data_IF_603293260354
#
_entry.id   IF_603293260354
#
_cell.length_a   1.000
_cell.length_b   1.000
_cell.length_c   1.000
_cell.angle_alpha   90.00
_cell.angle_beta   90.00
_cell.angle_gamma   90.00
#
_symmetry.space_group_name_H-M   'P 1'
#
loop_
_entity.id
_entity.type
_entity.pdbx_description
1 polymer ?
#
# COMPACT_ATOMS: atom_id res chain seq x y z
N UNK A 1 5.60 27.77 2.80
CA UNK A 1 3.73 27.14 2.40
C UNK A 1 3.55 27.16 1.31
N UNK A 2 2.80 26.01 0.22
CA UNK A 2 2.58 25.81 -0.45
C UNK A 2 0.95 26.70 -0.98
N UNK A 3 0.95 27.38 0.18
CA UNK A 3 -0.45 28.03 -0.07
C UNK A 3 -1.70 27.11 0.09
N UNK A 4 -1.68 25.49 0.60
CA UNK A 4 -2.41 24.55 0.26
C UNK A 4 -2.59 23.99 -1.53
N UNK A 5 -1.78 24.05 -2.08
CA UNK A 5 -2.00 23.74 -3.74
C UNK A 5 -0.71 22.68 -3.52
N UNK A 6 -0.89 21.48 -3.15
CA UNK A 6 -0.47 20.17 -3.25
C UNK A 6 -1.22 19.01 -4.12
N UNK A 7 -0.64 19.13 -5.04
CA UNK A 7 -0.78 17.50 -5.64
C UNK A 7 -0.93 16.52 -5.58
N UNK A 8 0.02 16.15 -4.59
CA UNK A 8 0.04 14.70 -4.25
C UNK A 8 1.21 14.66 -3.15
N UNK A 9 0.72 13.58 -2.04
CA UNK A 9 2.44 13.77 -1.08
C UNK A 9 2.60 12.75 -1.39
N UNK A 10 4.22 12.38 -1.88
CA UNK A 10 4.76 11.22 -1.96
C UNK A 10 5.70 10.71 -0.69
N UNK A 11 5.38 9.51 -0.19
CA UNK A 11 5.81 8.94 0.81
C UNK A 11 5.98 7.75 0.71
N UNK A 12 7.16 7.00 2.02
CA UNK A 12 7.35 4.91 1.77
C UNK A 12 6.00 4.82 2.28
N UNK A 13 5.34 4.11 1.55
CA UNK A 13 3.89 3.03 2.30
C UNK A 13 3.81 1.54 1.35
N UNK A 14 3.42 1.12 2.60
CA UNK A 14 3.23 -0.52 2.15
C UNK A 14 3.06 -1.29 3.38
N UNK A 15 2.79 -2.69 3.16
CA UNK A 15 2.07 -3.52 4.45
C UNK A 15 3.53 -3.05 5.29
N UNK A 16 4.58 -3.46 5.12
CA UNK A 16 5.73 -3.32 6.32
C UNK A 16 6.09 -1.52 6.54
N UNK A 17 5.81 -1.16 6.31
CA UNK A 17 5.90 0.30 6.29
C UNK A 17 4.52 1.55 6.75
N UNK A 18 3.86 1.36 7.68
CA UNK A 18 2.55 1.75 7.83
C UNK A 18 2.08 2.93 9.16
N UNK A 19 3.52 3.68 9.34
CA UNK A 19 3.60 4.61 10.24
C UNK A 19 3.28 5.51 9.94
N UNK A 20 2.62 6.65 8.61
CA UNK A 20 1.55 7.58 8.18
C UNK A 20 0.35 6.68 8.37
N UNK A 21 -0.11 6.02 8.58
CA UNK A 21 -1.48 5.29 8.82
C UNK A 21 -2.11 6.44 10.21
N UNK A 22 -0.80 6.66 11.19
CA UNK A 22 -1.50 7.10 11.95
C UNK A 22 -1.90 8.36 12.15
N UNK A 23 -1.47 9.81 11.52
CA UNK A 23 -1.34 11.21 11.47
C UNK A 23 -1.09 11.84 10.20
N UNK A 24 -0.53 11.18 9.26
CA UNK A 24 -0.17 11.89 7.92
C UNK A 24 -1.43 11.26 7.15
N UNK A 25 -1.76 10.26 6.37
CA UNK A 25 -3.03 9.71 5.86
C UNK A 25 -4.14 10.79 6.61
N UNK A 26 -5.06 10.41 7.37
CA UNK A 26 -6.08 11.45 7.94
C UNK A 26 -5.70 12.41 7.60
N UNK A 27 -4.41 13.27 7.49
CA UNK A 27 -4.09 14.33 7.39
C UNK A 27 -4.28 14.96 6.24
N UNK A 28 -3.71 13.94 5.02
CA UNK A 28 -3.54 13.94 3.63
C UNK A 28 -5.31 14.02 3.05
N UNK A 29 -5.85 13.26 3.42
CA UNK A 29 -7.30 13.03 3.15
C UNK A 29 -8.39 14.24 4.01
N UNK A 30 -7.98 14.70 4.92
CA UNK A 30 -8.87 16.21 5.30
C UNK A 30 -8.35 17.48 4.94
N UNK A 31 -6.93 17.26 3.97
CA UNK A 31 -6.45 18.31 3.47
C UNK A 31 -6.95 18.24 1.58
N UNK A 32 -7.87 17.29 1.08
CA UNK A 32 -7.88 16.74 -0.38
C UNK A 32 -6.78 16.33 -0.86
N UNK A 33 -5.25 15.76 -0.12
CA UNK A 33 -3.92 15.79 -0.99
C UNK A 33 -3.93 14.12 -1.13
N UNK A 34 -4.08 12.99 -2.29
CA UNK A 34 -3.05 11.91 -2.41
C UNK A 34 -2.21 11.63 -2.39
N UNK A 35 -1.97 10.35 -1.36
CA UNK A 35 -0.63 9.94 -1.07
C UNK A 35 -0.37 9.09 -2.33
N UNK A 36 0.95 9.28 -2.97
CA UNK A 36 1.90 8.67 -3.83
C UNK A 36 2.83 7.31 -3.03
N UNK A 37 2.01 6.51 -3.09
CA UNK A 37 3.10 5.79 -2.32
C UNK A 37 4.26 5.03 -2.98
N UNK A 38 5.38 5.35 -2.82
CA UNK A 38 6.58 4.62 -3.73
C UNK A 38 6.65 3.58 -2.45
N UNK A 39 7.60 2.96 -3.53
CA UNK A 39 8.43 0.97 -3.02
C UNK A 39 6.64 0.03 -2.18
N UNK A 40 5.90 0.12 -2.83
CA UNK A 40 4.60 -0.36 -2.72
C UNK A 40 4.94 -1.30 -2.43
N UNK A 41 5.71 -2.03 -3.17
CA UNK A 41 5.99 -3.76 -2.56
C UNK A 41 7.30 -4.33 -1.58
N UNK A 42 7.40 -3.21 -1.25
CA UNK A 42 8.55 -3.04 -0.30
C UNK A 42 9.86 -3.10 -0.90
N UNK A 43 10.95 -3.99 -0.08
CA UNK A 43 12.46 -3.95 -0.97
C UNK A 43 12.90 -5.31 -0.85
N UNK A 44 13.87 -5.62 -1.38
CA UNK A 44 14.42 -7.10 -1.55
C UNK A 44 13.39 -8.43 -1.07
N UNK A 45 12.19 -8.32 -1.59
CA UNK A 45 11.17 -8.79 -1.95
C UNK A 45 10.80 -9.93 -0.55
N UNK A 46 11.04 -9.80 0.52
CA UNK A 46 10.64 -9.94 1.90
C UNK A 46 8.92 -9.67 2.37
N UNK A 47 8.32 -8.67 1.93
CA UNK A 47 6.86 -8.41 2.15
C UNK A 47 6.58 -9.23 0.97
N UNK A 48 6.86 -9.62 -0.21
CA UNK A 48 6.37 -10.57 -0.83
C UNK A 48 6.35 -12.13 -0.64
N UNK A 49 6.92 -12.70 0.33
CA UNK A 49 7.15 -13.98 0.96
C UNK A 49 6.29 -14.10 2.11
N UNK A 50 5.58 -13.04 2.06
CA UNK A 50 4.88 -12.92 3.55
C UNK A 50 3.42 -14.34 3.56
N UNK A 51 3.33 -15.22 3.99
CA UNK A 51 2.48 -16.05 4.57
C UNK A 51 1.15 -15.77 4.28
N UNK A 52 0.90 -14.63 5.08
CA UNK A 52 -0.33 -13.90 4.59
C UNK A 52 -1.13 -13.56 3.66
N UNK A 53 0.38 -12.94 2.88
CA UNK A 53 -0.41 -11.94 1.48
C UNK A 53 -0.29 -13.31 0.32
N UNK A 54 0.62 -14.44 1.02
CA UNK A 54 0.84 -15.28 -0.29
C UNK A 54 -0.81 -16.43 -0.13
N UNK A 55 -1.02 -16.70 1.17
CA UNK A 55 -2.39 -17.10 1.21
C UNK A 55 -3.82 -16.43 0.66
N UNK A 56 -3.72 -15.21 0.74
CA UNK A 56 -4.98 -13.98 0.44
C UNK A 56 -4.60 -14.28 -1.42
N UNK A 57 -3.42 -14.39 -1.98
CA UNK A 57 -3.10 -14.36 -2.91
C UNK A 57 -3.66 -15.77 -4.25
N UNK A 58 -3.48 -16.83 -3.11
CA UNK A 58 -3.76 -17.94 -3.40
C UNK A 58 -5.69 -18.06 -3.28
N UNK A 59 -6.44 -17.44 -2.68
CA UNK A 59 -7.92 -17.41 -2.50
C UNK A 59 -8.20 -16.81 -3.64
N UNK A 60 -7.79 -15.14 -3.97
CA UNK A 60 -8.03 -14.64 -5.24
C UNK A 60 -7.64 -15.15 -6.42
N UNK A 61 -6.56 -15.60 -5.91
CA UNK A 61 -6.25 -16.12 -7.65
C UNK A 61 -4.96 -15.26 -8.18
N UNK A 62 -5.00 -14.57 -7.93
CA UNK A 62 -3.69 -13.16 -8.03
C UNK A 62 -2.29 -13.29 -7.09
N UNK A 63 -1.18 -12.90 -8.05
CA UNK A 63 -0.47 -12.53 -7.28
C UNK A 63 0.27 -11.78 -5.97
N UNK A 64 0.98 -12.17 -4.85
CA UNK A 64 1.38 -11.60 -3.96
C UNK A 64 1.37 -10.46 -4.14
N UNK A 65 2.16 -9.78 -5.08
CA UNK A 65 2.55 -8.64 -5.22
C UNK A 65 0.83 -7.87 -6.06
N UNK A 66 0.17 -8.36 -6.27
CA UNK A 66 -1.40 -7.43 -6.46
C UNK A 66 -1.93 -7.38 -5.38
N UNK A 67 -1.76 -8.81 -4.56
CA UNK A 67 -2.36 -8.34 -2.87
C UNK A 67 -1.70 -6.87 -2.03
N UNK A 68 -0.54 -7.16 -2.29
CA UNK A 68 -0.13 -6.26 -1.69
C UNK A 68 0.14 -4.59 -2.62
N UNK A 69 -0.52 -4.92 -3.23
CA UNK A 69 -0.99 -3.20 -3.97
C UNK A 69 -2.42 -2.68 -3.67
N UNK A 70 -3.22 -4.21 -3.78
CA UNK A 70 -4.60 -4.03 -3.38
C UNK A 70 -5.12 -3.32 -2.48
N UNK A 71 -4.26 -3.80 -0.89
CA UNK A 71 -3.86 -3.48 0.01
C UNK A 71 -3.21 -1.52 0.04
N UNK A 72 -2.46 -1.51 -0.70
CA UNK A 72 -2.31 0.08 -0.77
C UNK A 72 -3.52 1.16 -1.53
N UNK A 73 -4.23 0.66 -2.19
CA UNK A 73 -4.97 1.20 -2.67
C UNK A 73 -6.50 1.49 -1.93
N UNK A 74 -6.80 0.42 -1.04
CA UNK A 74 -7.75 0.00 -0.53
C UNK A 74 -8.40 0.97 0.71
N UNK A 75 -7.96 2.26 0.58
CA UNK A 75 -9.10 3.43 1.31
C UNK A 75 -9.36 4.33 -0.03
N UNK A 76 -8.71 4.26 -1.55
CA UNK A 76 -8.84 5.09 -2.79
C UNK A 76 -8.62 6.50 -2.36
N UNK A 77 -7.76 6.94 -1.62
CA UNK A 77 -7.05 7.92 -1.00
C UNK A 77 -5.50 7.81 -1.64
N UNK A 78 -4.62 6.88 -2.35
CA UNK A 78 -3.82 6.51 -2.46
C UNK A 78 -3.47 6.02 -3.94
N UNK A 79 -2.55 6.56 -4.29
CA UNK A 79 -1.62 6.39 -5.77
C UNK A 79 -0.46 5.46 -5.29
N UNK A 80 -0.12 3.92 -5.90
CA UNK A 80 0.75 3.23 -5.95
C UNK A 80 1.84 3.48 -7.23
N UNK A 81 3.04 3.41 -6.76
CA UNK A 81 4.16 3.52 -8.12
C UNK A 81 5.12 2.45 -7.92
N UNK A 82 4.24 1.45 -8.45
CA UNK A 82 5.05 -0.05 -8.53
C UNK A 82 6.29 0.21 -9.87
N UNK A 83 7.47 -0.25 -9.72
CA UNK A 83 8.43 -0.56 -10.80
C UNK A 83 8.11 -1.79 -11.82
N UNK A 84 7.85 -1.91 -12.98
CA UNK A 84 7.54 -2.84 -13.82
C UNK A 84 9.14 -2.59 -14.86
N UNK A 85 9.34 -4.08 -15.31
CA UNK A 85 10.21 -3.77 -15.98
C UNK A 85 9.68 -4.68 -17.66
N UNK A 86 8.25 -5.14 -17.68
CA UNK A 86 7.67 -6.35 -18.69
C UNK A 86 6.26 -5.77 -18.71
N UNK A 87 5.79 -5.62 -19.85
CA UNK A 87 4.43 -5.66 -19.90
C UNK A 87 3.56 -6.77 -19.39
N UNK A 88 3.72 -7.58 -19.40
CA UNK A 88 3.13 -8.53 -17.93
C UNK A 88 2.85 -7.82 -16.47
N UNK A 89 4.22 -7.17 -16.16
CA UNK A 89 4.15 -6.89 -15.00
C UNK A 89 2.95 -5.65 -14.86
N UNK A 90 3.56 -4.77 -15.63
CA UNK A 90 2.52 -3.43 -15.99
C UNK A 90 1.16 -3.90 -15.97
N UNK A 91 0.67 -5.09 -16.38
CA UNK A 91 -1.01 -5.70 -16.70
C UNK A 91 -1.11 -6.41 -15.25
N UNK A 92 -0.05 -7.16 -14.68
CA UNK A 92 -0.94 -7.31 -13.63
C UNK A 92 -0.54 -6.15 -12.22
N UNK A 93 0.39 -5.53 -12.34
CA UNK A 93 0.07 -4.01 -11.38
C UNK A 93 -1.09 -3.37 -11.46
N UNK A 94 -1.35 -3.43 -13.33
CA UNK A 94 -3.06 -2.10 -13.15
C UNK A 94 -3.87 -3.35 -12.22
N UNK A 95 -4.15 -4.63 -13.17
CA UNK A 95 -5.11 -5.58 -12.28
C UNK A 95 -5.49 -5.74 -11.13
N UNK A 96 -4.35 -4.69 -9.86
CA UNK A 96 -4.38 -4.84 -8.81
C UNK A 96 -5.66 -4.03 -8.27
N UNK A 97 -6.25 -2.78 -8.96
CA UNK A 97 -7.01 -1.99 -8.36
C UNK A 97 -8.20 -2.82 -8.84
N UNK A 98 -8.25 -3.94 -9.43
CA UNK A 98 -9.63 -4.43 -9.57
C UNK A 98 -10.04 -5.49 -8.34
N UNK A 99 -9.03 -5.72 -7.85
CA UNK A 99 -9.26 -6.61 -6.27
C UNK A 99 -9.93 -6.19 -5.42
N UNK A 100 -10.84 -6.58 -5.02
CA UNK A 100 -11.25 -6.37 -3.48
C UNK A 100 -10.97 -7.13 -2.24
N UNK A 101 -10.57 -6.61 -1.62
CA UNK A 101 -9.96 -7.87 -0.20
C UNK A 101 -10.75 -7.63 0.49
N UNK A 102 -11.41 -8.50 1.26
CA UNK A 102 -12.29 -8.83 2.71
C UNK A 102 -11.74 -8.32 3.44
N UNK A 103 -12.78 -8.56 4.83
CA UNK A 103 -12.36 -7.45 5.84
C UNK A 103 -11.79 -8.81 6.68
N UNK A 104 -11.55 -10.09 6.13
CA UNK A 104 -11.00 -10.72 7.05
C UNK A 104 -9.69 -10.89 6.13
N UNK A 105 -9.46 -10.21 5.06
CA UNK A 105 -8.02 -10.28 4.54
C UNK A 105 -7.42 -9.26 5.12
N UNK A 106 -8.14 -8.15 5.26
CA UNK A 106 -7.27 -7.12 6.10
C UNK A 106 -6.91 -7.28 7.35
N UNK A 107 -7.82 -8.30 7.93
CA UNK A 107 -7.53 -8.34 9.23
C UNK A 107 -6.13 -9.65 9.42
N UNK A 108 -6.09 -10.40 8.65
CA UNK A 108 -4.57 -10.98 8.37
C UNK A 108 -3.90 -10.28 8.09
N UNK A 109 -3.38 -9.11 7.39
CA UNK A 109 -2.78 -8.69 7.09
C UNK A 109 -2.49 -7.39 8.28
N UNK A 110 -3.22 -7.06 8.91
CA UNK A 110 -3.13 -6.49 10.30
C UNK A 110 -2.74 -7.25 11.39
N UNK A 111 -3.16 -8.80 11.20
CA UNK A 111 -2.19 -9.43 12.32
C UNK A 111 -0.90 -9.82 11.98
N UNK A 112 -0.83 -9.76 10.42
CA UNK A 112 1.00 -10.25 9.97
C UNK A 112 1.81 -8.76 9.87
N UNK A 113 1.12 -7.62 9.80
CA UNK A 113 1.81 -6.38 9.94
C UNK A 113 0.76 -5.34 10.58
N UNK A 114 0.89 -5.17 11.57
CA UNK A 114 0.62 -4.79 12.97
C UNK A 114 0.29 -2.70 12.54
N UNK A 115 -0.69 -2.31 12.49
CA UNK A 115 -0.82 -0.79 12.21
C UNK A 115 -0.56 -0.33 13.53
N UNK A 116 0.35 1.04 13.13
CA UNK A 116 0.48 2.10 14.29
C UNK A 116 -0.33 2.26 15.40
N UNK A 117 0.56 2.57 16.86
CA UNK A 117 -0.45 2.47 17.82
C UNK A 117 -0.28 3.88 18.09
N UNK A 118 0.86 4.81 17.80
CA UNK A 118 1.72 5.85 17.82
C UNK A 118 2.01 6.47 16.78
N UNK A 119 2.74 7.95 17.00
CA UNK A 119 3.53 8.66 16.00
C UNK A 119 4.86 7.85 15.50
N UNK A 120 4.92 7.90 14.90
CA UNK A 120 6.16 7.45 14.19
C UNK A 120 7.21 8.44 13.70
N UNK A 121 8.76 8.18 13.66
CA UNK A 121 9.24 9.04 12.24
C UNK A 121 9.03 8.55 11.00
N UNK A 122 9.00 10.09 10.05
CA UNK A 122 8.24 8.92 8.29
C UNK A 122 9.50 8.26 8.29
N UNK A 123 9.61 7.32 7.77
CA UNK A 123 10.40 6.41 7.12
C UNK A 123 10.44 6.75 5.79
N UNK A 124 11.79 6.47 5.32
CA UNK A 124 12.49 6.65 4.14
C UNK A 124 13.46 5.68 3.77
N UNK A 125 13.57 5.36 2.43
CA UNK A 125 14.66 4.61 1.98
C UNK A 125 16.08 5.06 1.49
#
# INVERSE_FOLDING_TARGET
PLGGQCAVNQVLYNPEARGIEFDLIPWCRAAGVPVMAYSPLGQAGRLLKSPALVEIGKRHGVSTAQVALAWSLRDGNTIAIPKASSLAHVRQNAAAADIKLTDEDCAAIDAAFAPPRRKQPLAML
#
